data_IF_535383074725
#
_entry.id   IF_535383074725
#
_cell.length_a   1.000
_cell.length_b   1.000
_cell.length_c   1.000
_cell.angle_alpha   90.00
_cell.angle_beta   90.00
_cell.angle_gamma   90.00
#
_symmetry.space_group_name_H-M   'P 1'
#
loop_
_entity.id
_entity.type
_entity.pdbx_description
1 polymer ?
#
# COMPACT_ATOMS: atom_id res chain seq x y z
N UNK A 1 -34.22 71.17 -6.88
CA UNK A 1 -34.88 70.45 -5.51
C UNK A 1 -34.86 68.85 -5.50
N UNK A 2 -34.17 68.40 -4.62
CA UNK A 2 -33.50 66.87 -4.31
C UNK A 2 -34.16 65.85 -4.74
N UNK A 3 -33.36 65.38 -5.45
CA UNK A 3 -33.79 63.81 -5.28
C UNK A 3 -33.75 62.75 -3.87
N UNK A 4 -34.23 61.52 -3.93
CA UNK A 4 -34.13 60.37 -3.11
C UNK A 4 -34.10 59.49 -3.76
N UNK A 5 -33.47 58.54 -3.48
CA UNK A 5 -33.27 57.07 -3.89
C UNK A 5 -33.01 56.56 -2.75
N UNK A 6 -34.39 55.30 -2.24
CA UNK A 6 -34.40 54.71 -1.32
C UNK A 6 -33.51 52.98 -1.74
N UNK A 7 -32.63 53.22 -0.98
CA UNK A 7 -32.01 52.15 -1.16
C UNK A 7 -32.69 50.75 -0.80
N UNK A 8 -32.51 50.04 -1.07
CA UNK A 8 -33.29 47.88 -0.75
C UNK A 8 -31.43 47.21 0.07
N UNK A 9 -31.68 47.61 1.56
CA UNK A 9 -30.46 46.65 1.98
C UNK A 9 -30.76 45.53 1.98
N UNK A 10 -29.64 45.22 1.50
CA UNK A 10 -28.99 43.90 0.88
C UNK A 10 -28.40 43.21 2.62
N UNK A 11 -28.49 42.13 3.04
CA UNK A 11 -28.16 41.81 4.17
C UNK A 11 -26.84 40.87 3.71
N UNK A 12 -25.97 41.32 4.13
CA UNK A 12 -24.53 40.02 3.83
C UNK A 12 -24.98 39.08 4.77
N UNK A 13 -25.36 37.66 4.70
CA UNK A 13 -24.82 36.65 5.33
C UNK A 13 -23.55 36.54 5.24
N UNK A 14 -22.71 36.57 6.49
CA UNK A 14 -21.41 35.96 6.93
C UNK A 14 -21.61 34.96 6.89
N UNK A 15 -21.04 33.88 5.90
CA UNK A 15 -20.69 32.87 6.18
C UNK A 15 -19.11 32.82 7.53
N UNK A 16 -20.02 31.82 8.56
CA UNK A 16 -18.80 31.98 9.56
C UNK A 16 -18.21 30.77 8.51
N UNK A 17 -16.73 30.79 8.34
CA UNK A 17 -15.96 29.41 8.21
C UNK A 17 -15.34 29.42 9.67
N UNK A 18 -15.54 28.80 10.74
CA UNK A 18 -15.22 28.30 11.89
C UNK A 18 -13.86 28.31 11.77
N UNK A 19 -12.53 28.79 11.86
CA UNK A 19 -11.81 28.63 12.20
C UNK A 19 -11.31 28.22 13.07
N UNK A 20 -11.44 26.75 13.36
CA UNK A 20 -11.11 26.18 14.74
C UNK A 20 -9.23 25.85 15.23
N UNK A 21 -9.31 25.87 16.46
CA UNK A 21 -7.80 25.68 16.76
C UNK A 21 -7.26 24.79 16.38
N UNK A 22 -6.08 24.50 15.55
CA UNK A 22 -5.74 23.02 15.20
C UNK A 22 -5.26 22.35 16.69
N UNK A 23 -4.79 22.86 17.55
CA UNK A 23 -4.45 22.53 18.92
C UNK A 23 -6.20 21.84 19.59
N UNK A 24 -7.53 22.18 19.20
CA UNK A 24 -8.80 21.72 20.00
C UNK A 24 -8.60 20.36 19.44
N UNK A 25 -9.11 19.28 20.65
CA UNK A 25 -9.55 18.52 20.58
C UNK A 25 -11.03 17.54 20.10
N UNK A 26 -10.87 17.68 18.77
CA UNK A 26 -12.13 17.75 17.95
C UNK A 26 -11.98 16.28 16.71
N UNK A 27 -13.39 16.09 15.96
CA UNK A 27 -12.91 15.59 15.27
C UNK A 27 -12.42 15.73 13.97
N UNK A 28 -12.94 17.22 13.57
CA UNK A 28 -12.23 17.73 12.20
C UNK A 28 -10.72 17.82 12.48
N UNK A 29 -9.97 18.23 13.53
CA UNK A 29 -8.49 18.14 13.73
C UNK A 29 -8.01 16.60 13.82
N UNK A 30 -8.63 15.96 14.06
CA UNK A 30 -8.41 14.41 14.46
C UNK A 30 -8.58 13.98 12.96
N UNK A 31 -9.63 13.93 12.57
CA UNK A 31 -9.99 13.36 10.74
C UNK A 31 -8.53 14.32 10.20
N UNK A 32 -8.32 14.91 10.08
CA UNK A 32 -7.21 15.89 9.15
C UNK A 32 -5.87 15.12 9.51
N UNK A 33 -5.37 15.41 10.93
CA UNK A 33 -4.27 14.37 11.25
C UNK A 33 -4.11 12.97 11.05
N UNK A 34 -5.18 12.34 10.46
CA UNK A 34 -5.04 10.78 10.11
C UNK A 34 -4.99 10.56 8.77
N UNK A 35 -6.08 11.36 8.29
CA UNK A 35 -5.45 11.99 6.49
C UNK A 35 -4.52 12.00 6.18
N UNK A 36 -3.53 13.06 6.64
CA UNK A 36 -2.51 13.10 6.20
C UNK A 36 -1.47 12.24 6.08
N UNK A 37 -1.85 11.48 7.34
CA UNK A 37 -0.62 10.35 7.11
C UNK A 37 -1.03 9.23 5.74
N UNK A 38 -2.07 8.35 6.33
CA UNK A 38 -2.75 7.43 5.63
C UNK A 38 -2.81 7.72 3.92
N UNK A 39 -2.98 8.93 3.89
CA UNK A 39 -3.35 9.51 2.10
C UNK A 39 -1.86 8.83 1.69
N UNK A 40 -0.50 8.83 2.36
CA UNK A 40 0.85 8.79 2.16
C UNK A 40 1.16 7.03 2.39
N UNK A 41 0.37 6.46 2.65
CA UNK A 41 0.56 5.32 3.09
C UNK A 41 -0.48 4.03 2.74
N UNK A 42 -0.49 3.97 1.32
CA UNK A 42 -1.64 3.28 0.84
C UNK A 42 -1.86 1.96 1.29
N UNK A 43 -2.42 1.06 1.19
CA UNK A 43 -2.37 -0.58 1.29
C UNK A 43 -1.20 -0.81 -0.05
N UNK A 44 -0.76 -1.98 -0.22
CA UNK A 44 0.19 -2.62 -1.19
C UNK A 44 0.33 -4.11 -0.78
N UNK A 45 -0.01 -4.76 -2.17
CA UNK A 45 0.18 -5.93 -2.00
C UNK A 45 1.69 -6.43 -2.59
N UNK A 46 2.30 -7.42 -1.90
CA UNK A 46 3.55 -7.65 -2.25
C UNK A 46 4.17 -8.20 -3.29
N UNK A 47 4.92 -8.07 -4.32
CA UNK A 47 5.41 -8.63 -5.48
C UNK A 47 6.12 -10.13 -4.87
N UNK A 48 5.67 -11.63 -5.32
CA UNK A 48 6.08 -12.57 -5.20
C UNK A 48 7.88 -12.47 -5.60
N UNK A 49 8.29 -13.39 -4.54
CA UNK A 49 9.90 -13.69 -4.52
C UNK A 49 10.02 -14.67 -5.56
N UNK A 50 11.03 -14.83 -6.73
CA UNK A 50 11.11 -16.24 -7.29
C UNK A 50 11.94 -16.77 -6.59
N UNK A 51 12.14 -18.10 -6.35
CA UNK A 51 12.62 -19.33 -5.35
C UNK A 51 14.28 -19.73 -6.42
N UNK A 52 14.29 -19.36 -7.69
CA UNK A 52 15.48 -19.77 -8.34
C UNK A 52 16.39 -18.72 -9.05
N UNK A 53 17.86 -18.32 -8.44
CA UNK A 53 18.45 -17.05 -9.09
C UNK A 53 18.95 -17.55 -9.65
N UNK A 54 19.43 -16.77 -11.16
CA UNK A 54 20.41 -17.50 -12.20
C UNK A 54 21.64 -17.09 -11.26
N UNK A 55 22.80 -17.85 -11.82
CA UNK A 55 24.26 -17.85 -11.32
C UNK A 55 24.40 -16.51 -11.44
N UNK A 56 24.78 -16.03 -12.55
CA UNK A 56 25.11 -14.58 -13.19
C UNK A 56 24.10 -13.71 -12.75
N UNK A 57 24.19 -12.78 -11.78
CA UNK A 57 23.28 -11.49 -11.38
C UNK A 57 21.99 -11.70 -10.41
N UNK A 58 22.99 -12.62 -9.17
CA UNK A 58 22.00 -13.03 -8.16
C UNK A 58 21.38 -11.88 -7.52
N UNK A 59 21.34 -10.64 -7.37
CA UNK A 59 20.91 -9.90 -7.28
C UNK A 59 19.95 -8.86 -7.81
N UNK A 60 19.86 -9.50 -8.78
CA UNK A 60 18.72 -8.56 -10.11
C UNK A 60 17.36 -8.57 -9.47
N UNK A 61 16.61 -7.50 -9.44
CA UNK A 61 15.00 -7.35 -8.97
C UNK A 61 14.13 -8.76 -9.53
N UNK A 62 14.77 -8.51 -10.94
CA UNK A 62 13.33 -8.97 -12.22
C UNK A 62 14.61 -9.58 -12.58
N UNK A 63 14.19 -10.56 -14.04
CA UNK A 63 13.21 -11.62 -13.95
C UNK A 63 13.08 -12.21 -12.95
N UNK A 64 12.19 -12.17 -12.01
CA UNK A 64 11.85 -13.44 -11.24
C UNK A 64 11.56 -14.88 -11.96
N UNK A 65 11.92 -16.38 -10.96
CA UNK A 65 11.71 -17.36 -11.67
C UNK A 65 11.37 -18.06 -11.08
N UNK A 66 10.18 -19.19 -11.54
CA UNK A 66 9.60 -20.74 -11.11
C UNK A 66 10.46 -21.50 -11.54
N UNK A 67 11.12 -22.69 -10.90
CA UNK A 67 11.13 -23.49 -11.98
C UNK A 67 10.14 -24.58 -12.65
N UNK A 68 10.73 -24.83 -14.09
CA UNK A 68 9.49 -25.67 -14.44
C UNK A 68 10.24 -26.52 -15.22
N UNK A 69 11.01 -27.37 -14.40
CA UNK A 69 11.31 -28.92 -14.48
C UNK A 69 10.23 -29.54 -14.42
N UNK A 70 10.11 -30.80 -14.88
CA UNK A 70 8.94 -31.79 -14.73
C UNK A 70 8.92 -32.67 -13.59
N UNK A 71 7.79 -32.95 -12.68
CA UNK A 71 7.81 -33.35 -11.42
C UNK A 71 6.79 -34.36 -11.42
N UNK A 72 7.18 -35.68 -10.93
CA UNK A 72 6.40 -36.76 -11.03
C UNK A 72 5.45 -36.60 -9.79
N UNK A 73 5.76 -36.63 -8.56
CA UNK A 73 5.35 -36.02 -6.90
C UNK A 73 4.08 -35.70 -7.16
N UNK A 74 2.86 -35.67 -6.65
CA UNK A 74 1.85 -34.86 -6.67
C UNK A 74 1.64 -33.55 -5.62
N UNK A 75 2.59 -33.93 -4.47
CA UNK A 75 2.87 -32.91 -3.29
C UNK A 75 4.14 -31.67 -4.13
N UNK A 76 4.88 -32.13 -5.17
CA UNK A 76 5.68 -31.31 -6.01
C UNK A 76 4.74 -30.58 -6.81
N UNK A 77 4.00 -30.72 -7.03
CA UNK A 77 3.20 -30.20 -8.38
C UNK A 77 2.76 -29.18 -7.57
N UNK A 78 1.52 -29.72 -6.65
CA UNK A 78 0.71 -29.07 -5.37
C UNK A 78 1.57 -27.77 -5.47
N UNK A 79 2.65 -28.15 -4.61
CA UNK A 79 3.75 -26.97 -4.24
C UNK A 79 4.13 -25.85 -5.42
N UNK A 80 4.53 -26.17 -6.16
CA UNK A 80 4.65 -25.74 -7.48
C UNK A 80 3.34 -24.44 -8.08
N UNK A 81 2.63 -24.89 -8.00
CA UNK A 81 1.38 -24.17 -8.13
C UNK A 81 1.01 -23.66 -7.44
N UNK A 82 1.36 -23.44 -5.85
CA UNK A 82 0.94 -22.57 -4.87
C UNK A 82 2.06 -21.81 -4.94
N UNK A 83 3.03 -21.63 -5.25
CA UNK A 83 3.91 -20.59 -5.29
C UNK A 83 3.79 -19.82 -6.73
N UNK A 84 3.47 -20.58 -7.62
CA UNK A 84 3.16 -19.72 -8.95
C UNK A 84 1.74 -19.14 -9.26
N UNK A 85 1.07 -19.45 -8.44
CA UNK A 85 -0.27 -18.82 -8.39
C UNK A 85 -0.32 -17.24 -7.91
N UNK A 86 0.34 -16.89 -7.47
CA UNK A 86 0.62 -15.45 -7.27
C UNK A 86 1.18 -14.75 -8.25
N UNK A 87 2.13 -15.05 -9.02
CA UNK A 87 2.65 -14.24 -10.18
C UNK A 87 1.76 -14.82 -11.61
N UNK A 88 1.09 -15.90 -11.68
CA UNK A 88 0.04 -15.74 -12.18
C UNK A 88 -1.44 -15.61 -12.43
N UNK A 89 -1.64 -14.90 -11.27
CA UNK A 89 -2.54 -13.82 -10.83
C UNK A 89 -1.88 -12.49 -11.29
N UNK A 90 -0.70 -12.16 -11.16
CA UNK A 90 -0.45 -10.94 -11.40
C UNK A 90 -0.25 -10.67 -13.08
N UNK A 91 -0.06 -11.42 -13.67
CA UNK A 91 0.24 -11.88 -15.00
C UNK A 91 -0.96 -11.43 -15.44
N UNK A 92 -2.24 -12.16 -14.88
CA UNK A 92 -3.64 -12.06 -15.17
C UNK A 92 -4.17 -10.86 -15.28
N UNK A 93 -3.77 -9.91 -14.07
CA UNK A 93 -4.46 -8.49 -13.84
C UNK A 93 -3.64 -7.56 -15.10
N UNK A 94 -2.68 -7.89 -15.66
CA UNK A 94 -1.84 -7.45 -16.65
C UNK A 94 -0.71 -6.48 -16.07
N UNK A 95 -0.11 -6.52 -14.47
CA UNK A 95 0.83 -6.21 -13.96
C UNK A 95 2.67 -6.81 -14.41
N UNK A 96 2.26 -8.11 -14.63
CA UNK A 96 3.31 -8.87 -15.34
C UNK A 96 2.93 -9.55 -16.49
N UNK A 97 4.13 -10.08 -16.89
CA UNK A 97 4.40 -11.10 -18.05
C UNK A 97 4.82 -11.96 -17.71
N UNK A 98 4.47 -13.49 -18.48
CA UNK A 98 5.74 -14.84 -18.30
C UNK A 98 5.88 -15.31 -19.90
N UNK A 99 7.20 -15.21 -19.82
CA UNK A 99 7.84 -16.78 -20.58
C UNK A 99 8.23 -17.61 -20.00
N UNK A 100 8.70 -18.89 -20.68
CA UNK A 100 9.61 -19.55 -20.72
C UNK A 100 11.14 -19.63 -21.34
N UNK A 101 11.65 -19.95 -20.06
CA UNK A 101 13.32 -19.63 -20.34
C UNK A 101 14.35 -20.94 -19.73
N UNK A 102 15.26 -20.91 -20.22
CA UNK A 102 16.31 -21.70 -19.57
C UNK A 102 17.43 -20.89 -18.74
N UNK A 103 17.52 -21.08 -17.40
CA UNK A 103 18.61 -20.10 -17.12
C UNK A 103 19.89 -20.96 -16.14
N UNK A 104 21.22 -20.31 -16.24
CA UNK A 104 22.31 -21.10 -15.76
C UNK A 104 21.82 -21.02 -13.82
N UNK A 105 22.39 -21.83 -13.22
CA UNK A 105 21.67 -21.55 -11.81
C UNK A 105 22.94 -22.13 -11.07
N UNK A 106 23.47 -22.08 -10.02
CA UNK A 106 24.63 -22.65 -9.41
C UNK A 106 24.28 -23.77 -9.02
N UNK A 107 25.41 -24.89 -9.32
CA UNK A 107 24.77 -26.59 -9.03
C UNK A 107 25.24 -26.85 -7.75
N UNK A 108 26.37 -25.94 -6.58
CA UNK A 108 26.61 -26.15 -5.59
C UNK A 108 27.01 -25.10 -5.12
N UNK A 109 26.80 -24.97 -3.26
CA UNK A 109 27.29 -24.39 -2.55
C UNK A 109 28.58 -23.59 -3.29
N UNK A 110 29.73 -24.83 -2.90
CA UNK A 110 30.95 -24.54 -2.74
C UNK A 110 31.66 -25.01 -4.33
N UNK A 111 31.38 -25.00 -5.06
CA UNK A 111 31.86 -25.45 -6.62
C UNK A 111 31.25 -24.41 -7.64
N UNK A 112 32.17 -24.10 -9.19
CA UNK A 112 31.90 -23.67 -9.90
C UNK A 112 30.74 -23.77 -10.97
N UNK A 113 30.63 -25.40 -10.94
CA UNK A 113 29.69 -25.93 -11.76
C UNK A 113 28.28 -24.38 -11.87
N UNK A 114 27.84 -24.70 -12.99
CA UNK A 114 26.05 -24.59 -13.15
C UNK A 114 25.58 -25.98 -14.21
N UNK A 115 24.38 -25.43 -13.90
CA UNK A 115 22.83 -26.53 -14.32
C UNK A 115 22.36 -25.49 -15.04
N UNK A 116 22.00 -25.45 -16.13
CA UNK A 116 20.88 -25.03 -16.96
C UNK A 116 19.34 -25.49 -16.57
N UNK A 117 18.76 -24.65 -16.23
CA UNK A 117 17.52 -25.28 -16.13
C UNK A 117 16.15 -24.48 -16.20
N UNK A 118 14.88 -25.41 -16.70
CA UNK A 118 13.92 -24.35 -17.52
C UNK A 118 13.18 -23.79 -16.35
N UNK A 119 12.81 -22.47 -16.66
CA UNK A 119 12.05 -21.58 -15.64
C UNK A 119 11.13 -21.00 -16.57
N UNK A 120 9.75 -20.70 -15.72
CA UNK A 120 8.72 -19.72 -15.83
C UNK A 120 9.71 -18.03 -15.36
N UNK A 121 9.83 -17.17 -16.39
CA UNK A 121 10.65 -15.99 -16.32
C UNK A 121 9.18 -15.11 -16.20
N UNK A 122 8.86 -14.37 -15.15
CA UNK A 122 8.15 -13.39 -14.68
C UNK A 122 8.92 -12.31 -14.86
N UNK A 123 8.61 -11.67 -15.58
CA UNK A 123 8.61 -9.97 -15.54
C UNK A 123 7.37 -8.99 -15.61
N UNK A 124 8.06 -7.76 -15.02
CA UNK A 124 6.92 -6.59 -15.01
C UNK A 124 6.69 -6.26 -16.33
N UNK A 125 5.47 -5.99 -16.34
CA UNK A 125 5.00 -5.35 -17.85
C UNK A 125 4.76 -4.44 -17.65
N UNK A 126 4.98 -3.53 -18.86
CA UNK A 126 4.64 -1.91 -18.73
C UNK A 126 3.72 -1.14 -17.91
N UNK A 127 2.49 -1.80 -17.65
CA UNK A 127 1.78 -0.98 -16.41
C UNK A 127 2.54 -1.75 -15.56
N UNK A 128 3.09 -2.91 -15.13
CA UNK A 128 3.73 -2.64 -13.57
C UNK A 128 4.72 -2.27 -13.56
N UNK A 129 5.77 -2.22 -14.11
CA UNK A 129 6.75 -1.07 -14.31
C UNK A 129 6.29 0.48 -13.78
N UNK A 130 5.27 0.82 -14.12
CA UNK A 130 4.97 1.91 -13.78
C UNK A 130 4.45 2.21 -12.20
N UNK A 131 3.77 1.41 -11.72
CA UNK A 131 2.97 1.36 -10.61
C UNK A 131 3.79 0.75 -9.02
N UNK A 132 4.85 -0.27 -9.41
CA UNK A 132 5.65 -0.72 -8.98
C UNK A 132 6.49 0.25 -7.53
N UNK A 133 6.78 0.13 -6.71
CA UNK A 133 7.01 0.66 -5.62
C UNK A 133 8.22 0.04 -4.70
N UNK A 134 9.45 0.19 -4.90
CA UNK A 134 10.48 -0.48 -3.41
C UNK A 134 10.37 -0.20 -2.33
N UNK A 135 10.17 -0.54 -1.18
CA UNK A 135 9.93 -0.37 0.52
C UNK A 135 11.43 -0.79 1.09
N UNK A 136 12.25 -0.18 1.72
CA UNK A 136 13.28 -0.54 2.40
C UNK A 136 14.57 -0.25 1.52
N UNK A 137 15.65 -0.25 2.74
CA UNK A 137 16.57 0.07 1.51
C UNK A 137 17.32 -1.23 1.45
N UNK A 138 18.27 -1.15 0.64
CA UNK A 138 19.00 -1.94 -0.57
C UNK A 138 20.52 -2.22 0.81
N UNK A 139 20.98 -3.41 1.05
CA UNK A 139 21.74 -3.94 2.20
C UNK A 139 22.70 -4.81 1.46
N UNK A 140 23.75 -5.10 1.85
CA UNK A 140 24.64 -6.56 1.58
C UNK A 140 23.75 -7.63 1.75
N UNK A 141 22.24 -7.47 2.57
CA UNK A 141 21.79 -9.03 3.08
C UNK A 141 20.27 -8.93 2.86
N UNK A 142 19.84 -7.99 2.20
CA UNK A 142 18.53 -7.53 1.80
C UNK A 142 18.14 -6.62 0.88
N UNK A 143 17.38 -7.29 -0.21
CA UNK A 143 16.96 -5.93 -1.19
C UNK A 143 16.00 -5.46 -0.63
N UNK A 144 15.46 -3.66 -1.24
CA UNK A 144 14.09 -3.33 -1.17
C UNK A 144 12.68 -4.18 -1.44
N UNK A 145 11.85 -4.60 -0.95
CA UNK A 145 10.66 -5.24 -0.91
C UNK A 145 10.22 -4.29 -2.15
N UNK A 146 9.76 -5.11 -3.38
CA UNK A 146 9.02 -4.68 -4.65
C UNK A 146 7.59 -5.00 -4.16
N UNK A 147 6.65 -3.86 -4.42
CA UNK A 147 5.19 -3.96 -4.15
C UNK A 147 4.20 -3.22 -4.87
N UNK A 148 3.05 -3.33 -4.93
CA UNK A 148 1.84 -2.67 -5.51
C UNK A 148 0.84 -2.27 -5.06
N UNK A 149 1.00 -0.61 -4.45
CA UNK A 149 0.44 0.17 -4.01
C UNK A 149 -0.81 0.70 -4.39
N UNK A 150 -2.35 0.51 -4.11
CA UNK A 150 -3.40 0.53 -4.39
C UNK A 150 -4.32 1.58 -3.74
N UNK A 151 -5.28 2.05 -4.17
CA UNK A 151 -6.49 2.83 -3.61
C UNK A 151 -5.26 4.22 -2.80
N UNK A 152 -6.70 5.39 -2.51
CA UNK A 152 -5.91 6.02 -1.43
C UNK A 152 -7.05 6.07 -0.42
N UNK A 153 -6.62 5.97 0.83
CA UNK A 153 -7.55 6.18 2.06
C UNK A 153 -7.61 7.51 2.03
N UNK A 154 -9.10 7.58 2.58
CA UNK A 154 -9.93 8.89 2.78
C UNK A 154 -10.47 8.58 4.43
N UNK A 155 -10.15 9.15 5.14
CA UNK A 155 -11.32 9.06 6.60
C UNK A 155 -12.85 9.73 5.97
N UNK A 156 -13.85 8.88 6.25
CA UNK A 156 -15.36 9.68 6.41
C UNK A 156 -15.18 10.32 7.41
N UNK A 157 -15.22 9.59 8.79
CA UNK A 157 -15.31 10.35 9.76
C UNK A 157 -14.74 9.66 11.35
N UNK A 158 -15.19 10.20 11.88
CA UNK A 158 -14.69 9.76 13.78
C UNK A 158 -15.74 9.79 13.95
N UNK A 159 -15.54 8.45 14.65
CA UNK A 159 -16.25 8.04 15.19
C UNK A 159 -16.47 8.18 16.94
N UNK A 160 -15.13 7.68 17.26
CA UNK A 160 -15.04 8.75 18.53
C UNK A 160 -13.52 8.79 19.48
N UNK A 161 -13.15 9.25 19.99
CA UNK A 161 -12.11 9.48 20.86
C UNK A 161 -12.09 9.35 21.96
N UNK A 162 -11.07 9.43 23.00
CA UNK A 162 -10.67 9.71 24.41
C UNK A 162 -10.38 10.39 24.55
N UNK A 163 -10.65 11.06 25.65
CA UNK A 163 -9.74 12.66 26.45
C UNK A 163 -8.72 13.08 26.23
N UNK A 164 -7.96 13.68 25.92
CA UNK A 164 -6.44 13.55 25.37
C UNK A 164 -6.01 13.65 26.51
N UNK A 165 -5.06 12.65 27.25
CA UNK A 165 -4.29 12.84 27.83
C UNK A 165 -2.73 12.57 28.25
N UNK A 166 -2.26 12.92 28.79
CA UNK A 166 -0.12 12.75 28.78
C UNK A 166 -0.19 11.13 28.79
N UNK A 167 0.84 11.15 27.85
CA UNK A 167 1.21 9.62 28.37
C UNK A 167 2.93 10.03 27.52
N UNK A 168 3.77 9.34 28.02
CA UNK A 168 5.44 9.42 27.62
C UNK A 168 5.42 11.27 27.67
N UNK A 169 4.83 12.07 28.37
CA UNK A 169 5.80 13.60 27.88
C UNK A 169 4.90 14.51 26.74
N UNK A 170 4.15 13.61 25.96
CA UNK A 170 3.26 13.66 24.87
C UNK A 170 1.77 13.87 25.24
N UNK A 171 0.88 14.75 24.53
CA UNK A 171 -0.36 15.05 24.86
C UNK A 171 -1.30 13.77 23.27
N UNK A 172 -1.62 12.70 23.75
CA UNK A 172 -2.22 11.54 23.34
C UNK A 172 -3.63 11.51 23.30
N UNK A 173 -4.67 11.57 22.35
CA UNK A 173 -5.99 10.54 22.01
C UNK A 173 -6.18 9.80 21.67
N UNK A 174 -6.61 8.49 21.65
CA UNK A 174 -6.85 7.36 20.78
C UNK A 174 -7.97 7.61 20.15
N UNK A 175 -7.98 7.41 18.79
CA UNK A 175 -9.21 7.72 17.79
C UNK A 175 -10.00 6.60 16.35
N UNK A 176 -10.90 6.38 16.80
CA UNK A 176 -11.31 5.09 16.25
C UNK A 176 -12.26 6.11 14.93
N UNK A 177 -12.20 5.54 13.74
CA UNK A 177 -12.46 6.45 12.89
C UNK A 177 -12.83 5.49 11.40
N UNK A 178 -14.05 5.78 10.87
CA UNK A 178 -14.14 5.19 9.43
C UNK A 178 -13.37 5.54 8.05
N UNK A 179 -13.12 4.83 6.84
CA UNK A 179 -12.27 5.25 5.72
C UNK A 179 -12.81 4.42 5.32
N UNK A 180 -12.59 4.78 3.96
CA UNK A 180 -12.72 3.80 2.62
C UNK A 180 -11.61 4.29 1.86
N UNK A 181 -11.31 3.30 0.99
CA UNK A 181 -10.08 3.50 -0.33
C UNK A 181 -10.92 4.09 -1.99
N UNK A 182 -10.94 5.29 -2.14
CA UNK A 182 -10.90 6.13 -3.24
C UNK A 182 -9.91 5.55 -4.75
N UNK A 183 -10.31 5.67 -5.44
CA UNK A 183 -9.62 5.41 -6.76
C UNK A 183 -8.63 4.19 -6.93
N UNK A 184 -9.59 3.18 -6.70
CA UNK A 184 -9.39 1.49 -6.47
C UNK A 184 -9.02 1.13 -8.20
N UNK A 185 -7.87 0.67 -8.59
CA UNK A 185 -7.60 0.57 -10.00
C UNK A 185 -8.12 -0.86 -10.39
N UNK A 186 -8.40 -1.34 -11.46
CA UNK A 186 -9.00 -2.33 -12.03
C UNK A 186 -8.97 -3.77 -11.52
N UNK A 187 -7.70 -3.48 -11.84
CA UNK A 187 -6.84 -4.82 -11.51
C UNK A 187 -6.75 -5.27 -9.77
N UNK A 188 -6.62 -4.11 -9.01
CA UNK A 188 -7.38 -4.25 -7.65
C UNK A 188 -8.49 -5.35 -7.69
N UNK A 189 -9.64 -5.54 -8.42
CA UNK A 189 -10.76 -5.81 -8.11
C UNK A 189 -10.50 -7.29 -8.70
N UNK A 190 -9.54 -7.90 -9.66
CA UNK A 190 -9.51 -9.10 -10.05
C UNK A 190 -9.80 -10.32 -9.44
N UNK A 191 -10.21 -11.10 -9.80
CA UNK A 191 -10.52 -12.34 -8.77
C UNK A 191 -9.74 -13.02 -8.41
N UNK A 192 -9.19 -13.62 -9.58
CA UNK A 192 -8.04 -14.28 -9.43
C UNK A 192 -6.53 -13.36 -8.50
N UNK A 193 -6.12 -12.39 -8.49
CA UNK A 193 -5.41 -11.57 -7.47
C UNK A 193 -6.33 -11.65 -6.10
N UNK A 194 -7.63 -11.49 -5.85
CA UNK A 194 -8.19 -11.63 -4.50
C UNK A 194 -7.97 -12.69 -3.77
N UNK A 195 -7.75 -14.00 -4.61
CA UNK A 195 -7.79 -15.01 -3.68
C UNK A 195 -6.27 -15.52 -4.00
N UNK A 196 -5.12 -14.85 -4.92
CA UNK A 196 -4.15 -15.10 -3.91
C UNK A 196 -3.71 -13.85 -2.87
N UNK A 197 -4.27 -12.82 -2.58
CA UNK A 197 -4.21 -11.45 -1.61
C UNK A 197 -5.58 -11.48 -1.39
N UNK A 198 -6.39 -11.98 0.22
CA UNK A 198 -6.99 -11.52 0.10
C UNK A 198 -7.59 -10.63 0.58
N UNK A 199 -6.43 -9.53 1.28
CA UNK A 199 -6.76 -8.05 1.44
C UNK A 199 -6.97 -7.50 0.74
N UNK A 200 -7.39 -7.57 -0.71
CA UNK A 200 -7.89 -6.70 -1.76
C UNK A 200 -9.72 -6.99 -1.37
N UNK A 201 -10.23 -7.55 -0.97
CA UNK A 201 -11.36 -8.13 -0.83
C UNK A 201 -11.75 -7.57 -0.08
N UNK A 202 -11.21 -7.34 1.42
CA UNK A 202 -11.44 -6.72 2.37
C UNK A 202 -11.44 -5.44 2.19
N UNK A 203 -10.44 -4.91 1.11
CA UNK A 203 -10.26 -3.54 1.31
C UNK A 203 -11.02 -2.95 0.12
N UNK A 204 -11.87 -3.38 -0.78
CA UNK A 204 -12.51 -3.38 -1.23
C UNK A 204 -13.92 -2.87 -0.78
N UNK A 205 -14.35 -3.01 0.31
CA UNK A 205 -15.04 -2.35 1.28
C UNK A 205 -15.74 -1.17 1.12
N UNK A 206 -17.06 -0.54 0.99
CA UNK A 206 -17.51 0.79 0.43
C UNK A 206 -17.08 1.13 2.25
N UNK A 207 -17.09 0.60 3.19
CA UNK A 207 -16.51 1.47 4.44
C UNK A 207 -15.86 0.33 5.21
N UNK A 208 -14.39 0.95 5.75
CA UNK A 208 -13.78 -0.02 6.90
C UNK A 208 -13.48 0.52 8.21
N UNK A 209 -13.34 0.28 9.58
CA UNK A 209 -12.94 0.54 10.48
C UNK A 209 -11.40 1.19 10.61
N UNK A 210 -10.78 1.91 11.78
CA UNK A 210 -9.52 2.03 11.76
C UNK A 210 -9.67 2.64 12.83
N UNK A 211 -8.49 2.48 13.52
CA UNK A 211 -8.11 2.79 14.90
C UNK A 211 -6.40 3.77 14.70
N UNK A 212 -6.11 4.45 15.24
CA UNK A 212 -5.19 5.43 15.22
C UNK A 212 -4.84 6.24 16.46
N UNK A 213 -3.75 6.12 16.59
CA UNK A 213 -3.23 7.68 18.06
C UNK A 213 -2.78 9.01 17.45
N UNK A 214 -3.36 9.93 17.70
CA UNK A 214 -3.02 11.07 17.60
C UNK A 214 -2.08 11.97 18.86
N UNK A 215 -1.27 12.66 18.22
CA UNK A 215 0.13 13.42 18.99
C UNK A 215 0.00 14.65 19.14
N UNK A 216 -0.39 15.42 20.23
CA UNK A 216 -0.67 17.29 19.97
C UNK A 216 0.83 17.17 19.88
N UNK A 217 1.14 18.86 18.77
CA UNK A 217 2.44 19.10 18.54
C UNK A 217 2.06 20.80 18.90
N UNK A 218 2.83 21.51 18.11
CA UNK A 218 2.72 23.06 18.24
C UNK A 218 2.56 22.79 17.17
N UNK A 219 1.88 22.40 16.40
CA UNK A 219 1.25 22.57 14.74
C UNK A 219 -0.04 22.30 14.93
N UNK A 220 -0.30 21.39 15.95
CA UNK A 220 -1.84 20.64 16.01
C UNK A 220 -1.19 19.23 15.91
N UNK A 221 -2.47 18.37 15.86
CA UNK A 221 -2.62 17.28 15.80
C UNK A 221 -1.62 16.43 14.85
N UNK A 222 -0.93 15.24 14.68
CA UNK A 222 -0.47 14.27 14.25
C UNK A 222 -0.75 12.82 14.35
N UNK A 223 -0.86 11.81 13.16
CA UNK A 223 -0.68 10.75 13.88
C UNK A 223 0.08 9.99 14.09
N UNK A 224 0.52 9.45 15.19
CA UNK A 224 1.19 8.60 16.19
C UNK A 224 2.70 8.28 14.78
N UNK A 225 2.56 7.44 14.05
CA UNK A 225 3.85 7.28 12.74
C UNK A 225 4.09 8.17 12.50
N UNK A 226 3.66 9.35 12.37
CA UNK A 226 4.34 10.87 11.40
C UNK A 226 5.05 11.41 12.44
N UNK A 227 4.94 11.37 14.00
CA UNK A 227 5.64 11.52 14.85
C UNK A 227 6.78 10.74 15.11
N UNK A 228 7.25 9.75 15.11
CA UNK A 228 7.97 8.90 15.42
C UNK A 228 9.06 8.74 14.36
N UNK A 229 8.63 9.72 12.49
CA UNK A 229 9.34 9.69 11.71
C UNK A 229 10.11 11.03 11.35
N UNK A 230 10.51 11.45 12.95
CA UNK A 230 11.29 12.98 12.85
C UNK A 230 12.56 12.48 13.97
#
# INVERSE_FOLDING_TARGET
>A
MLKRFTWLAAGAATLLSSCSDPKDANKENFKDAINDWIKEHPPCIPVPRGQITPSQDSGAEFPRYVEATPVTSKFAQESRAREEAPFLALVDAGLMTVKDATIPVRASLFGDGQKQVPVRSYDLSEKGKKIVTAQGDKTAFSSPAQRFCYGTPTVDEIVQYTEPADAMGVKVSQVTYRYHLKDLPDWARNEKLKVAYPELERNAAESLDGKAAVILTNEGWVHERASSAR
#
